data_IF_079425585561
#
_entry.id   IF_079425585561
#
_cell.length_a   1.000
_cell.length_b   1.000
_cell.length_c   1.000
_cell.angle_alpha   90.00
_cell.angle_beta   90.00
_cell.angle_gamma   90.00
#
_symmetry.space_group_name_H-M   'P 1'
#
loop_
_entity.id
_entity.type
_entity.pdbx_description
1 polymer ?
#
# COMPACT_ATOMS: atom_id res chain seq x y z
N UNK A 1 -10.44 5.78 -18.46
CA UNK A 1 -10.08 6.28 -16.82
C UNK A 1 -11.73 6.16 -16.57
N UNK A 2 -12.14 5.24 -16.38
CA UNK A 2 -13.53 4.37 -15.70
C UNK A 2 -14.13 4.82 -14.72
N UNK A 3 -15.44 5.68 -15.22
CA UNK A 3 -16.01 5.76 -13.59
C UNK A 3 -17.04 4.34 -12.95
N UNK A 4 -16.08 4.13 -12.24
CA UNK A 4 -15.98 3.01 -11.40
C UNK A 4 -17.46 3.23 -10.52
N UNK A 5 -18.62 3.62 -11.18
CA UNK A 5 -19.99 3.26 -10.70
C UNK A 5 -20.83 2.50 -11.27
N UNK A 6 -22.06 2.88 -10.83
CA UNK A 6 -23.20 2.25 -11.50
C UNK A 6 -23.50 1.96 -12.93
N UNK A 7 -22.54 2.50 -13.81
CA UNK A 7 -22.49 3.21 -14.89
C UNK A 7 -21.13 2.82 -15.41
N UNK A 8 -20.20 2.94 -14.79
CA UNK A 8 -18.64 2.29 -14.84
C UNK A 8 -18.03 1.59 -15.41
N UNK A 9 -16.94 1.53 -16.67
CA UNK A 9 -16.28 0.55 -16.98
C UNK A 9 -16.03 -0.67 -16.22
N UNK A 10 -16.29 -2.00 -15.87
CA UNK A 10 -15.59 -2.81 -15.49
C UNK A 10 -14.87 -3.55 -16.25
N UNK A 11 -13.27 -4.12 -16.32
CA UNK A 11 -12.43 -4.82 -16.63
C UNK A 11 -12.14 -6.30 -16.11
N UNK A 12 -11.79 -6.77 -16.80
CA UNK A 12 -11.17 -8.52 -15.90
C UNK A 12 -10.02 -8.33 -15.16
N UNK A 13 -9.65 -6.65 -15.02
CA UNK A 13 -8.07 -6.88 -14.75
C UNK A 13 -7.99 -7.31 -13.53
N UNK A 14 -7.04 -7.47 -13.17
CA UNK A 14 -6.92 -8.12 -11.59
C UNK A 14 -5.61 -7.45 -10.86
N UNK A 15 -4.65 -6.30 -11.84
CA UNK A 15 -3.65 -5.66 -11.55
C UNK A 15 -3.70 -4.40 -12.48
N UNK A 16 -3.71 -3.17 -11.79
CA UNK A 16 -3.38 -1.37 -12.46
C UNK A 16 -3.02 -2.11 -13.91
N UNK A 17 -3.08 -1.11 -14.78
CA UNK A 17 -2.61 -0.93 -16.12
C UNK A 17 -1.00 -0.01 -15.39
N UNK A 18 -0.05 0.40 -16.03
CA UNK A 18 0.52 0.85 -15.86
C UNK A 18 0.89 2.88 -15.93
N UNK A 19 -0.55 2.96 -17.07
CA UNK A 19 -0.93 4.28 -17.13
C UNK A 19 -1.61 4.49 -16.03
N UNK A 20 -1.95 3.69 -14.85
CA UNK A 20 -3.19 3.96 -13.75
C UNK A 20 -2.40 4.04 -12.44
N UNK A 21 -0.94 3.01 -12.57
CA UNK A 21 -0.20 2.92 -11.54
C UNK A 21 0.42 4.11 -11.53
N UNK A 22 0.18 4.78 -10.12
CA UNK A 22 0.51 5.93 -9.72
C UNK A 22 2.51 6.17 -9.49
N UNK A 23 2.79 5.51 -9.43
CA UNK A 23 4.50 4.78 -8.82
C UNK A 23 4.92 5.42 -10.62
N UNK A 24 4.54 4.15 -11.55
CA UNK A 24 4.77 3.61 -12.81
C UNK A 24 4.80 5.52 -13.62
N UNK A 25 3.21 6.19 -13.48
CA UNK A 25 3.31 7.37 -13.81
C UNK A 25 4.04 8.34 -13.34
N UNK A 26 4.32 8.82 -12.11
CA UNK A 26 5.20 9.70 -11.70
C UNK A 26 6.55 9.84 -11.54
N UNK A 27 7.00 8.31 -11.73
CA UNK A 27 8.54 8.34 -11.01
C UNK A 27 9.27 7.36 -12.75
N UNK A 28 7.93 6.42 -13.85
CA UNK A 28 8.66 6.27 -14.75
C UNK A 28 9.23 4.72 -14.69
N UNK A 29 10.22 4.51 -15.51
CA UNK A 29 11.25 3.08 -15.60
C UNK A 29 10.39 1.89 -15.08
N UNK A 30 10.89 1.71 -13.76
CA UNK A 30 10.64 0.37 -13.68
C UNK A 30 10.47 0.53 -12.41
N UNK A 31 9.37 1.43 -11.76
CA UNK A 31 8.70 1.97 -11.01
C UNK A 31 7.57 1.95 -10.92
N UNK A 32 6.56 1.27 -9.76
CA UNK A 32 5.10 0.70 -9.72
C UNK A 32 4.67 0.19 -7.81
N UNK A 33 3.75 0.26 -8.33
CA UNK A 33 3.13 -0.15 -7.20
C UNK A 33 3.08 -1.59 -6.45
N UNK A 34 3.18 -1.99 -5.55
CA UNK A 34 3.74 -3.14 -5.14
C UNK A 34 2.55 -4.27 -5.18
N UNK A 35 2.53 -5.38 -5.50
CA UNK A 35 1.13 -5.96 -5.40
C UNK A 35 0.61 -6.27 -4.36
N UNK A 36 -0.03 -7.05 -4.28
CA UNK A 36 -0.97 -7.52 -2.62
C UNK A 36 -0.02 -8.66 -2.46
N UNK A 37 0.25 -9.50 -3.34
CA UNK A 37 1.10 -10.46 -2.80
C UNK A 37 2.60 -9.91 -2.37
N UNK A 38 3.28 -9.25 -2.99
CA UNK A 38 4.71 -8.76 -2.64
C UNK A 38 4.46 -7.85 -1.03
N UNK A 39 3.23 -7.42 -0.83
CA UNK A 39 2.74 -6.76 0.59
C UNK A 39 2.88 -7.58 1.43
N UNK A 40 2.03 -9.00 1.34
CA UNK A 40 2.15 -10.28 2.01
C UNK A 40 3.38 -10.20 2.63
N UNK A 41 4.09 -10.84 1.14
CA UNK A 41 5.93 -11.15 1.35
C UNK A 41 6.43 -10.44 2.35
N UNK A 42 6.15 -9.10 2.26
CA UNK A 42 7.20 -8.21 3.35
C UNK A 42 6.48 -8.34 5.08
N UNK A 43 5.24 -8.56 4.88
CA UNK A 43 4.59 -8.78 5.95
C UNK A 43 5.24 -10.30 6.35
N UNK A 44 5.45 -11.17 5.89
CA UNK A 44 5.64 -12.74 6.27
C UNK A 44 7.53 -12.56 7.02
N UNK A 45 7.83 -12.22 5.75
CA UNK A 45 9.67 -12.60 5.68
C UNK A 45 10.47 -11.18 6.28
N UNK A 46 9.51 -10.27 7.03
CA UNK A 46 10.50 -9.08 7.34
C UNK A 46 10.10 -9.16 9.28
N UNK A 47 10.90 -8.42 9.98
CA UNK A 47 10.54 -7.93 11.38
C UNK A 47 9.86 -6.48 11.47
N UNK A 48 9.29 -6.71 11.71
CA UNK A 48 8.45 -5.27 12.15
C UNK A 48 8.39 -4.88 13.44
N UNK A 49 8.93 -3.45 13.79
CA UNK A 49 9.34 -2.72 14.52
C UNK A 49 8.14 -1.84 15.01
N UNK A 50 7.23 -1.53 15.80
CA UNK A 50 6.70 -0.03 15.57
C UNK A 50 7.58 0.66 16.42
N UNK A 51 7.86 2.06 16.17
CA UNK A 51 8.13 2.84 16.55
C UNK A 51 8.62 4.46 16.28
N UNK A 52 9.49 5.13 16.58
CA UNK A 52 8.87 6.73 16.10
C UNK A 52 10.26 6.90 15.46
N UNK A 53 10.17 7.71 14.10
CA UNK A 53 11.48 8.67 13.38
C UNK A 53 11.18 9.45 12.94
N UNK A 54 11.79 10.35 13.63
CA UNK A 54 12.15 12.10 12.96
C UNK A 54 11.01 12.45 13.87
N UNK A 55 10.34 12.13 14.78
CA UNK A 55 8.87 12.22 15.30
C UNK A 55 7.88 11.73 14.94
N UNK A 56 7.47 11.33 13.48
CA UNK A 56 6.80 10.25 12.66
C UNK A 56 6.58 8.57 13.46
N UNK A 57 5.88 8.40 14.15
CA UNK A 57 5.24 7.04 14.23
C UNK A 57 5.04 6.08 13.01
N UNK A 58 5.72 4.70 12.75
CA UNK A 58 5.41 3.96 12.31
C UNK A 58 6.01 2.38 12.58
N UNK A 59 6.14 1.63 10.91
CA UNK A 59 7.01 0.25 11.10
C UNK A 59 8.40 0.99 11.28
N UNK A 60 9.32 0.30 11.49
CA UNK A 60 10.90 -0.41 11.19
C UNK A 60 10.50 -1.32 10.65
N UNK A 61 10.44 -2.01 9.37
CA UNK A 61 10.55 -3.11 8.88
C UNK A 61 12.06 -3.37 8.38
N UNK A 62 12.68 -4.75 8.70
CA UNK A 62 13.75 -5.41 8.44
C UNK A 62 13.65 -6.62 8.11
N UNK A 63 14.08 -7.01 6.59
CA UNK A 63 14.17 -8.13 6.09
C UNK A 63 15.10 -9.44 7.43
N UNK A 64 14.24 -10.04 7.43
CA UNK A 64 14.65 -11.90 7.83
C UNK A 64 15.49 -12.66 6.98
N UNK A 65 15.40 -12.30 5.77
CA UNK A 65 15.88 -13.38 4.23
C UNK A 65 17.90 -13.19 5.00
N UNK A 66 18.17 -14.27 5.01
CA UNK A 66 19.57 -14.19 5.13
C UNK A 66 20.55 -13.51 3.49
N UNK A 67 21.16 -13.00 4.33
CA UNK A 67 21.79 -12.12 3.30
C UNK A 67 21.26 -10.56 2.77
N UNK A 68 20.33 -10.68 3.79
CA UNK A 68 19.64 -9.31 3.82
C UNK A 68 18.91 -8.69 4.92
N UNK A 69 19.31 -9.16 6.01
CA UNK A 69 19.01 -9.31 7.34
C UNK A 69 19.72 -7.50 7.79
N UNK A 70 20.85 -6.74 7.16
CA UNK A 70 20.87 -5.74 7.59
C UNK A 70 20.08 -4.52 6.57
N UNK A 71 18.96 -5.13 5.67
CA UNK A 71 17.98 -3.73 4.87
C UNK A 71 16.67 -3.77 5.93
N UNK A 72 16.43 -2.72 6.21
CA UNK A 72 15.37 -1.99 6.31
C UNK A 72 14.88 -0.59 5.86
N UNK A 73 13.72 -0.60 6.33
CA UNK A 73 12.79 0.25 5.49
C UNK A 73 11.85 1.27 6.77
N UNK A 74 11.08 2.13 6.97
CA UNK A 74 10.76 2.70 7.72
C UNK A 74 9.42 2.93 6.91
N UNK A 75 8.34 2.78 7.52
CA UNK A 75 6.90 2.74 6.67
C UNK A 75 6.11 3.61 7.99
N UNK A 76 5.79 5.19 7.57
CA UNK A 76 5.16 5.87 8.24
C UNK A 76 3.64 5.40 8.47
N UNK A 77 3.29 5.83 9.76
CA UNK A 77 1.72 5.75 9.92
C UNK A 77 0.98 6.75 9.65
N UNK A 78 1.16 7.14 8.53
CA UNK A 78 0.80 8.27 7.53
C UNK A 78 -0.92 8.58 7.58
N UNK A 79 -1.91 7.77 7.90
CA UNK A 79 -3.06 7.55 8.08
C UNK A 79 -3.77 7.46 6.60
N UNK A 80 -5.07 7.83 6.38
CA UNK A 80 -5.94 7.91 5.14
C UNK A 80 -6.60 9.44 4.87
N UNK A 81 -7.01 9.25 3.64
CA UNK A 81 -7.62 10.92 3.18
C UNK A 81 -9.12 10.31 2.96
N UNK A 82 -9.95 11.06 3.58
CA UNK A 82 -11.47 10.99 3.07
C UNK A 82 -11.74 12.33 2.93
N UNK A 83 -11.89 12.41 1.56
CA UNK A 83 -11.97 14.11 0.76
C UNK A 83 -10.99 14.95 1.59
N UNK A 84 -10.68 15.59 1.98
CA UNK A 84 -9.85 16.61 2.39
C UNK A 84 -9.26 16.08 3.76
N UNK A 85 -9.93 15.68 4.51
CA UNK A 85 -9.83 15.20 5.83
C UNK A 85 -8.68 14.26 6.17
N UNK A 86 -7.79 14.94 6.72
CA UNK A 86 -6.92 13.29 7.07
C UNK A 86 -6.69 12.27 8.45
N UNK A 87 -7.15 11.69 8.50
CA UNK A 87 -7.39 10.78 9.61
C UNK A 87 -6.64 9.69 10.09
N UNK A 88 -6.37 9.44 11.25
CA UNK A 88 -5.84 8.34 11.75
C UNK A 88 -3.79 8.08 11.20
N UNK A 89 -3.48 9.50 11.51
CA UNK A 89 -2.25 10.17 11.49
C UNK A 89 -1.26 9.70 12.32
N UNK A 90 -0.62 9.01 12.69
CA UNK A 90 0.11 9.08 13.56
C UNK A 90 -0.37 7.50 14.15
N UNK A 91 -1.06 6.77 14.10
CA UNK A 91 -2.24 6.09 14.66
C UNK A 91 -2.08 4.54 13.90
N UNK A 92 -1.98 4.78 12.32
CA UNK A 92 -2.33 3.50 11.37
C UNK A 92 -1.45 4.03 10.49
N UNK A 93 -1.37 3.02 9.45
CA UNK A 93 -0.68 3.15 7.76
C UNK A 93 -1.52 2.19 6.97
N UNK A 94 -1.64 3.11 5.96
CA UNK A 94 -2.38 2.85 4.74
C UNK A 94 -1.61 2.65 4.08
N UNK A 95 -1.61 1.74 2.96
CA UNK A 95 -0.44 0.95 1.82
C UNK A 95 -1.13 0.92 0.54
N UNK A 96 -1.47 1.45 -0.51
CA UNK A 96 -2.13 0.97 -1.67
C UNK A 96 -1.18 -0.27 -1.98
N UNK A 97 -1.69 -1.25 -3.08
CA UNK A 97 -1.07 -2.09 -4.12
C UNK A 97 -1.74 -1.86 -5.30
N UNK A 98 -1.20 -2.22 -6.58
CA UNK A 98 -1.92 -2.65 -7.26
C UNK A 98 -2.49 -3.64 -7.98
N UNK A 99 -2.79 -4.40 -6.99
CA UNK A 99 -3.65 -5.54 -7.34
C UNK A 99 -5.07 -5.05 -6.93
N UNK A 100 -6.26 -5.45 -7.58
CA UNK A 100 -7.40 -5.11 -7.90
C UNK A 100 -8.30 -5.92 -7.25
N UNK A 101 -9.77 -5.75 -6.39
CA UNK A 101 -10.17 -6.80 -6.03
C UNK A 101 -11.60 -7.18 -6.53
N UNK A 102 -11.47 -8.25 -7.30
CA UNK A 102 -12.10 -9.01 -8.00
C UNK A 102 -13.86 -8.77 -8.01
N UNK A 103 -14.17 -8.90 -6.86
CA UNK A 103 -15.41 -9.13 -5.90
C UNK A 103 -16.56 -7.82 -6.15
N UNK A 104 -16.02 -6.73 -6.60
CA UNK A 104 -16.47 -5.20 -6.27
C UNK A 104 -15.12 -4.29 -7.07
N UNK A 105 -15.68 -3.88 -7.79
CA UNK A 105 -14.79 -2.51 -8.97
C UNK A 105 -14.41 -1.34 -7.92
N UNK A 106 -15.00 -1.19 -6.91
CA UNK A 106 -15.36 -0.16 -5.75
C UNK A 106 -13.58 -0.44 -4.70
N UNK A 107 -13.58 -1.81 -4.69
CA UNK A 107 -12.57 -2.26 -3.80
C UNK A 107 -11.11 -2.21 -4.45
N UNK A 108 -9.72 -2.07 -3.85
CA UNK A 108 -8.39 -2.63 -4.36
C UNK A 108 -8.04 -2.86 -3.02
N UNK A 109 -6.84 -3.71 -3.21
CA UNK A 109 -6.18 -4.03 -1.96
C UNK A 109 -5.22 -2.65 -1.43
N UNK A 110 -4.59 -3.46 -0.20
CA UNK A 110 -4.59 -2.27 0.70
C UNK A 110 -3.67 -2.82 2.12
N UNK A 111 -2.11 -2.84 2.14
CA UNK A 111 -1.64 -2.68 3.25
C UNK A 111 -2.19 -1.92 4.57
N UNK A 112 -2.87 -2.59 5.42
CA UNK A 112 -3.31 -1.97 6.57
C UNK A 112 -2.29 -2.04 8.21
N UNK A 113 -1.90 -1.10 8.43
CA UNK A 113 -0.99 -1.50 9.87
C UNK A 113 -1.73 -0.22 11.18
N UNK A 114 -1.09 -0.84 12.54
CA UNK A 114 -1.38 -0.25 13.51
C UNK A 114 0.08 -0.54 14.52
N UNK A 115 -0.34 -0.03 15.36
CA UNK A 115 0.45 -0.56 16.25
C UNK A 115 0.71 -2.31 17.14
N UNK A 116 -0.32 -2.87 16.69
CA UNK A 116 -0.66 -4.17 17.06
C UNK A 116 -1.00 -4.84 16.55
N UNK A 117 -1.11 -4.55 14.98
CA UNK A 117 -1.56 -5.11 13.47
C UNK A 117 -1.38 -4.62 12.27
N UNK A 118 -1.20 -5.21 11.32
CA UNK A 118 -0.27 -5.20 9.93
C UNK A 118 -1.45 -6.92 9.06
N UNK A 119 -2.02 -6.27 8.33
CA UNK A 119 -2.49 -7.37 7.03
C UNK A 119 -3.07 -6.91 6.05
N UNK A 120 -3.14 -7.76 5.16
CA UNK A 120 -3.79 -7.16 3.50
C UNK A 120 -5.41 -7.17 3.95
N UNK A 121 -5.94 -6.30 2.88
CA UNK A 121 -7.00 -5.45 3.14
C UNK A 121 -7.68 -5.39 2.13
N UNK A 122 -9.06 -5.47 1.46
CA UNK A 122 -9.79 -5.09 0.28
C UNK A 122 -10.37 -3.36 0.88
N UNK A 123 -9.76 -2.46 0.09
CA UNK A 123 -10.53 -0.87 0.78
C UNK A 123 -11.01 -0.53 0.14
N UNK A 124 -11.79 0.69 0.17
CA UNK A 124 -12.23 1.53 -0.99
C UNK A 124 -11.32 2.24 -2.05
N UNK A 125 -11.68 2.22 -2.56
CA UNK A 125 -10.84 3.11 -3.97
C UNK A 125 -10.75 4.75 -3.58
N UNK A 126 -11.95 4.85 -3.29
CA UNK A 126 -12.25 6.34 -3.05
C UNK A 126 -11.49 7.55 -1.95
N UNK A 127 -10.91 6.03 -0.92
CA UNK A 127 -9.77 7.06 0.44
C UNK A 127 -8.51 7.35 -0.48
N UNK A 128 -7.89 8.61 0.17
CA UNK A 128 -6.29 8.41 -0.28
C UNK A 128 -5.69 8.32 0.74
N UNK A 129 -4.52 7.22 0.42
CA UNK A 129 -3.66 6.42 0.71
C UNK A 129 -2.42 6.45 0.22
N UNK A 130 -1.44 5.93 1.04
CA UNK A 130 0.17 6.13 0.99
C UNK A 130 0.80 5.22 -0.44
N UNK A 131 1.19 5.65 -0.81
CA UNK A 131 2.11 4.41 -1.52
C UNK A 131 3.43 4.34 -1.34
N UNK A 132 4.03 3.25 -1.23
CA UNK A 132 5.36 3.21 -1.03
C UNK A 132 5.83 2.14 -2.37
N UNK A 133 6.48 2.81 -3.37
CA UNK A 133 7.13 2.25 -4.74
C UNK A 133 8.13 1.14 -4.90
N UNK A 134 7.79 0.33 -5.47
CA UNK A 134 9.09 -0.82 -5.45
C UNK A 134 9.77 -0.84 -6.81
N UNK A 135 10.60 -1.44 -6.93
CA UNK A 135 11.17 -1.62 -8.55
C UNK A 135 11.97 -3.11 -8.66
N UNK A 136 12.15 -4.32 -9.57
CA UNK A 136 13.10 -5.41 -9.49
C UNK A 136 14.55 -5.07 -9.15
#
# INVERSE_FOLDING_TARGET
KGDYGENGFTDDKTVLDSEDDVATANWGGEWRMPTEEEQRELVANCTWVWTTENGVNGYRVTSKVEGYTDRSIFLPAAGYRMMHVLLKAGSSGEYWSSSLYVGNPNFTYALEFSSGSKESKYLNRYLGKSVRPVRP
#
